data_IF_829028073296
#
_entry.id   IF_829028073296
#
_cell.length_a   1.000
_cell.length_b   1.000
_cell.length_c   1.000
_cell.angle_alpha   90.00
_cell.angle_beta   90.00
_cell.angle_gamma   90.00
#
_symmetry.space_group_name_H-M   'P 1'
#
loop_
_entity.id
_entity.type
_entity.pdbx_description
1 polymer ?
#
# COMPACT_ATOMS: atom_id res chain seq x y z
N UNK A 1 16.85 43.87 52.59
CA UNK A 1 17.94 43.43 51.82
C UNK A 1 17.62 42.22 50.83
N UNK A 2 16.88 41.92 49.53
CA UNK A 2 16.66 40.90 48.98
C UNK A 2 16.65 41.73 47.19
N UNK A 3 18.02 41.58 46.52
CA UNK A 3 18.25 41.89 45.30
C UNK A 3 18.18 40.31 44.95
N UNK A 4 17.50 39.52 44.21
CA UNK A 4 16.51 40.24 42.89
C UNK A 4 17.80 39.78 41.74
N UNK A 5 17.63 38.47 40.96
CA UNK A 5 17.73 38.58 39.53
C UNK A 5 17.56 37.51 39.22
N UNK A 6 16.04 36.57 38.25
CA UNK A 6 16.29 37.11 36.78
C UNK A 6 17.00 35.89 36.07
N UNK A 7 16.73 35.00 35.40
CA UNK A 7 16.33 34.96 34.02
C UNK A 7 18.19 34.17 33.42
N UNK A 8 18.18 33.53 32.69
CA UNK A 8 18.11 33.05 31.99
C UNK A 8 18.34 31.67 30.75
N UNK A 9 17.64 31.16 30.34
CA UNK A 9 17.65 29.96 29.12
C UNK A 9 18.71 30.38 28.38
N UNK A 10 19.79 29.62 27.84
CA UNK A 10 20.46 29.58 26.32
C UNK A 10 20.41 27.74 26.53
N UNK A 11 19.83 26.86 25.83
CA UNK A 11 19.34 27.30 24.19
C UNK A 11 20.73 27.24 23.29
N UNK A 12 21.73 26.12 23.54
CA UNK A 12 22.49 26.45 22.39
C UNK A 12 23.31 24.71 21.81
N UNK A 13 22.08 24.50 20.31
CA UNK A 13 22.07 23.75 20.32
C UNK A 13 23.14 24.20 19.08
N UNK A 14 24.87 23.61 19.76
CA UNK A 14 25.22 23.43 18.34
C UNK A 14 25.31 22.29 17.81
N UNK A 15 25.14 22.14 16.48
CA UNK A 15 25.34 20.84 15.78
C UNK A 15 26.74 20.93 15.42
N UNK A 16 27.22 20.11 15.52
CA UNK A 16 28.80 19.24 14.97
C UNK A 16 27.77 18.50 13.95
N UNK A 17 28.26 19.05 12.62
CA UNK A 17 27.81 18.56 11.47
C UNK A 17 28.94 17.77 10.77
N UNK A 18 28.90 16.59 10.82
CA UNK A 18 29.48 15.62 9.83
C UNK A 18 30.82 15.60 9.90
N UNK A 19 30.70 14.04 10.27
CA UNK A 19 32.09 13.00 9.51
C UNK A 19 31.83 11.90 9.97
N UNK A 20 32.47 10.94 9.50
CA UNK A 20 32.45 9.25 10.12
C UNK A 20 31.23 8.71 10.66
N UNK A 21 30.47 8.10 9.64
CA UNK A 21 30.43 6.90 10.20
C UNK A 21 30.24 6.42 8.35
N UNK A 22 31.17 5.38 8.06
CA UNK A 22 31.56 5.00 6.77
C UNK A 22 31.58 3.36 7.73
N UNK A 23 31.35 2.40 7.37
CA UNK A 23 31.58 0.70 7.77
C UNK A 23 30.51 0.37 8.60
N UNK A 24 29.53 -0.16 7.63
CA UNK A 24 28.52 -1.44 8.39
C UNK A 24 27.52 -1.29 8.93
N UNK A 25 26.35 -1.15 7.27
CA UNK A 25 24.87 -1.67 7.56
C UNK A 25 24.67 -2.99 6.04
N UNK A 26 25.17 -3.93 6.53
CA UNK A 26 25.04 -5.08 5.85
C UNK A 26 23.12 -5.35 5.46
N UNK A 27 22.17 -4.78 4.81
CA UNK A 27 21.50 -5.11 4.75
C UNK A 27 20.66 -4.89 3.10
N UNK A 28 20.65 -6.18 2.64
CA UNK A 28 20.24 -6.76 1.69
C UNK A 28 19.22 -5.93 0.70
N UNK A 29 20.04 -5.42 -0.22
CA UNK A 29 19.34 -5.02 -1.43
C UNK A 29 19.08 -6.32 -2.10
N UNK A 30 17.69 -6.76 -2.48
CA UNK A 30 17.62 -7.27 -3.37
C UNK A 30 17.77 -7.16 -4.70
N UNK A 31 18.61 -7.69 -5.47
CA UNK A 31 19.24 -7.43 -6.22
C UNK A 31 17.67 -8.61 -7.73
N UNK A 32 16.81 -7.80 -7.76
CA UNK A 32 15.59 -8.40 -9.14
C UNK A 32 15.96 -7.33 -10.09
N UNK A 33 17.48 -7.29 -11.27
CA UNK A 33 17.43 -6.82 -12.08
C UNK A 33 18.34 -7.26 -12.69
N UNK A 34 18.30 -8.89 -13.00
CA UNK A 34 18.99 -9.46 -14.02
C UNK A 34 18.42 -10.78 -14.66
N UNK A 35 17.19 -10.70 -15.08
CA UNK A 35 16.62 -11.60 -16.54
C UNK A 35 15.71 -10.60 -17.45
N UNK A 36 16.41 -10.10 -17.87
CA UNK A 36 16.40 -9.41 -19.08
C UNK A 36 17.14 -9.70 -19.97
N UNK A 37 18.39 -10.26 -20.55
CA UNK A 37 18.99 -11.14 -21.19
C UNK A 37 19.29 -12.42 -21.36
N UNK A 38 17.99 -13.38 -21.63
CA UNK A 38 18.18 -14.19 -22.42
C UNK A 38 16.43 -14.74 -23.07
N UNK A 39 16.39 -13.58 -24.06
CA UNK A 39 15.78 -14.55 -25.08
C UNK A 39 16.67 -14.51 -26.17
N UNK A 40 17.46 -15.72 -26.29
CA UNK A 40 18.04 -15.83 -26.88
C UNK A 40 17.28 -15.29 -28.69
N UNK A 41 17.53 -14.70 -29.71
CA UNK A 41 17.94 -14.72 -30.40
C UNK A 41 18.14 -16.33 -30.96
N UNK A 42 17.33 -17.51 -30.94
CA UNK A 42 17.53 -18.43 -32.16
C UNK A 42 16.25 -17.60 -33.11
N UNK A 43 16.57 -17.01 -34.05
CA UNK A 43 16.76 -17.17 -35.45
C UNK A 43 16.94 -18.25 -35.73
N UNK A 44 16.18 -19.72 -35.61
CA UNK A 44 16.02 -20.30 -36.02
C UNK A 44 15.66 -20.43 -37.44
N UNK A 45 17.39 -20.09 -38.17
CA UNK A 45 17.19 -20.28 -39.65
C UNK A 45 17.17 -21.71 -39.71
N UNK A 46 15.51 -21.62 -40.37
CA UNK A 46 14.55 -23.38 -40.96
C UNK A 46 15.39 -22.64 -42.30
N UNK A 47 16.44 -23.27 -42.41
CA UNK A 47 16.75 -23.41 -43.99
C UNK A 47 16.06 -24.70 -44.46
N UNK A 48 15.11 -24.05 -45.34
CA UNK A 48 14.88 -24.83 -46.45
C UNK A 48 15.48 -26.71 -46.33
N UNK A 49 15.60 -27.47 -45.37
CA UNK A 49 16.05 -28.79 -46.30
C UNK A 49 14.75 -29.55 -45.85
N UNK A 50 13.67 -29.10 -46.17
CA UNK A 50 12.11 -30.27 -47.11
C UNK A 50 12.76 -30.63 -48.09
N UNK A 51 13.98 -31.04 -48.94
CA UNK A 51 13.86 -31.10 -50.07
C UNK A 51 15.53 -32.48 -50.50
N UNK A 52 15.16 -33.69 -50.00
CA UNK A 52 15.62 -34.88 -50.44
C UNK A 52 15.47 -35.51 -48.93
N UNK A 53 15.59 -37.03 -49.75
CA UNK A 53 14.77 -38.38 -48.78
C UNK A 53 13.30 -38.61 -48.81
N UNK A 54 12.82 -38.64 -49.94
CA UNK A 54 11.90 -40.37 -50.46
C UNK A 54 11.98 -40.79 -51.60
N UNK A 55 13.11 -40.73 -52.05
CA UNK A 55 13.46 -41.48 -52.96
C UNK A 55 13.97 -42.78 -53.08
N UNK A 56 13.48 -44.40 -52.23
CA UNK A 56 14.66 -45.75 -52.10
C UNK A 56 13.45 -46.61 -51.66
N UNK A 57 13.60 -47.50 -51.81
CA UNK A 57 12.61 -48.53 -51.70
C UNK A 57 10.83 -48.91 -51.86
N UNK A 58 10.60 -48.38 -53.37
CA UNK A 58 9.55 -49.41 -53.49
C UNK A 58 9.86 -50.20 -54.42
N UNK A 59 10.39 -51.54 -53.66
CA UNK A 59 10.31 -52.65 -54.42
C UNK A 59 9.27 -53.69 -53.90
N UNK A 60 8.19 -54.09 -54.31
CA UNK A 60 8.08 -54.97 -55.13
C UNK A 60 7.49 -55.78 -53.96
N UNK A 61 6.15 -55.60 -53.15
CA UNK A 61 5.58 -56.61 -52.31
C UNK A 61 3.89 -56.22 -52.65
N UNK A 62 2.58 -57.34 -53.09
CA UNK A 62 1.54 -57.20 -52.44
C UNK A 62 0.59 -56.82 -53.45
N UNK A 63 -0.20 -56.89 -54.25
CA UNK A 63 -1.53 -56.57 -54.91
C UNK A 63 -2.57 -56.68 -53.55
N UNK A 64 -2.32 -56.51 -52.85
CA UNK A 64 -3.66 -56.49 -51.84
C UNK A 64 -4.03 -55.22 -51.28
N UNK A 65 -5.38 -54.83 -51.48
CA UNK A 65 -6.40 -53.95 -51.26
C UNK A 65 -5.98 -52.32 -51.11
N UNK A 66 -6.45 -51.79 -52.45
CA UNK A 66 -6.60 -50.57 -52.68
C UNK A 66 -7.18 -49.86 -51.96
N UNK A 67 -8.31 -50.03 -50.86
CA UNK A 67 -9.00 -49.97 -50.02
C UNK A 67 -8.52 -49.35 -48.91
N UNK A 68 -7.64 -50.24 -48.25
CA UNK A 68 -7.00 -50.46 -46.94
C UNK A 68 -6.08 -48.67 -46.53
N UNK A 69 -5.68 -48.38 -48.27
CA UNK A 69 -4.74 -47.49 -48.13
C UNK A 69 -5.17 -45.94 -48.28
N UNK A 70 -6.56 -46.21 -48.19
CA UNK A 70 -7.24 -44.99 -48.79
C UNK A 70 -8.22 -44.84 -47.36
N UNK A 71 -8.24 -45.86 -46.49
CA UNK A 71 -8.13 -45.38 -45.06
C UNK A 71 -7.48 -44.82 -44.21
N UNK A 72 -6.12 -45.40 -44.17
CA UNK A 72 -5.01 -45.32 -43.34
C UNK A 72 -4.71 -43.68 -44.04
N UNK A 73 -4.80 -43.01 -45.29
CA UNK A 73 -4.72 -42.23 -45.69
C UNK A 73 -5.75 -40.46 -44.91
N UNK A 74 -6.78 -41.08 -45.12
CA UNK A 74 -8.65 -40.13 -44.66
C UNK A 74 -7.91 -40.03 -43.15
N UNK A 75 -7.35 -41.13 -42.69
CA UNK A 75 -7.26 -41.32 -41.05
C UNK A 75 -5.79 -40.45 -40.79
N UNK A 76 -4.99 -40.53 -41.52
CA UNK A 76 -3.90 -39.37 -41.37
C UNK A 76 -4.18 -37.73 -41.38
N UNK A 77 -4.93 -37.54 -42.34
CA UNK A 77 -5.54 -36.69 -42.76
C UNK A 77 -6.61 -36.23 -41.33
N UNK A 78 -7.31 -37.10 -41.04
CA UNK A 78 -8.01 -36.52 -39.93
C UNK A 78 -7.28 -35.91 -38.65
N UNK A 79 -6.16 -36.62 -38.54
CA UNK A 79 -5.22 -36.64 -37.15
C UNK A 79 -4.57 -35.31 -37.29
N UNK A 80 -4.25 -34.68 -38.88
CA UNK A 80 -3.47 -33.77 -38.79
C UNK A 80 -4.80 -32.40 -38.65
N UNK A 81 -5.60 -32.69 -38.74
CA UNK A 81 -6.78 -31.56 -39.02
C UNK A 81 -6.75 -31.14 -37.33
N UNK A 82 -6.99 -32.53 -36.86
CA UNK A 82 -7.52 -32.63 -34.97
C UNK A 82 -5.88 -32.18 -34.21
N UNK A 83 -5.12 -32.69 -34.76
CA UNK A 83 -3.54 -31.65 -34.17
C UNK A 83 -3.72 -30.38 -34.38
N UNK A 84 -3.94 -29.59 -35.88
CA UNK A 84 -4.12 -28.20 -35.84
C UNK A 84 -5.09 -27.61 -34.79
N UNK A 85 -6.20 -28.24 -34.73
CA UNK A 85 -7.44 -27.67 -34.24
C UNK A 85 -6.60 -27.76 -32.33
N UNK A 86 -6.03 -28.45 -31.91
CA UNK A 86 -5.53 -28.90 -30.67
C UNK A 86 -4.64 -27.86 -30.31
N UNK A 87 -3.72 -27.50 -31.41
CA UNK A 87 -2.62 -26.22 -31.54
C UNK A 87 -3.59 -24.98 -31.10
N UNK A 88 -4.65 -24.63 -31.58
CA UNK A 88 -5.24 -23.74 -31.82
C UNK A 88 -6.14 -23.28 -30.61
N UNK A 89 -6.67 -24.25 -29.95
CA UNK A 89 -7.27 -24.16 -28.44
C UNK A 89 -6.15 -24.12 -27.68
N UNK A 90 -5.13 -24.42 -27.36
CA UNK A 90 -3.84 -24.28 -26.67
C UNK A 90 -3.40 -22.79 -27.00
N UNK A 91 -3.22 -22.51 -28.54
CA UNK A 91 -3.17 -20.72 -28.34
C UNK A 91 -4.76 -20.16 -27.62
N UNK A 92 -5.33 -20.49 -27.97
CA UNK A 92 -6.80 -19.60 -27.49
C UNK A 92 -6.62 -19.57 -25.81
N UNK A 93 -5.98 -20.94 -25.11
CA UNK A 93 -6.25 -21.42 -23.74
C UNK A 93 -5.25 -19.87 -23.02
N UNK A 94 -3.92 -20.37 -23.91
CA UNK A 94 -2.86 -19.50 -23.37
C UNK A 94 -3.50 -17.95 -23.06
N UNK A 95 -4.18 -17.11 -24.35
CA UNK A 95 -4.31 -15.69 -24.29
C UNK A 95 -5.65 -15.75 -23.62
N UNK A 96 -6.32 -16.45 -23.11
CA UNK A 96 -7.01 -16.60 -22.10
C UNK A 96 -7.18 -16.49 -20.88
N UNK A 97 -6.00 -16.89 -20.59
CA UNK A 97 -5.04 -16.95 -19.17
C UNK A 97 -4.35 -15.59 -19.01
N UNK A 98 -3.15 -15.37 -19.81
CA UNK A 98 -2.95 -14.17 -19.95
C UNK A 98 -3.63 -12.80 -19.93
N UNK A 99 -5.10 -12.80 -20.61
CA UNK A 99 -6.21 -11.63 -20.24
C UNK A 99 -6.84 -11.76 -19.15
N UNK A 100 -7.05 -13.04 -18.03
CA UNK A 100 -7.18 -13.09 -16.45
C UNK A 100 -6.13 -12.66 -15.85
N UNK A 101 -5.15 -12.97 -15.97
CA UNK A 101 -3.82 -12.17 -15.31
C UNK A 101 -3.75 -10.69 -15.29
N UNK A 102 -4.04 -10.12 -16.89
CA UNK A 102 -4.24 -8.74 -16.41
C UNK A 102 -5.22 -8.13 -16.27
N UNK A 103 -6.97 -8.61 -16.09
CA UNK A 103 -7.27 -8.21 -15.40
C UNK A 103 -7.73 -8.36 -14.17
N UNK A 104 -6.56 -10.01 -13.73
CA UNK A 104 -6.98 -9.70 -11.85
C UNK A 104 -5.46 -8.38 -11.31
N UNK A 105 -4.83 -8.30 -12.25
CA UNK A 105 -3.50 -7.09 -11.68
C UNK A 105 -4.39 -5.78 -11.80
N UNK A 106 -5.43 -5.58 -13.02
CA UNK A 106 -6.17 -4.06 -13.12
C UNK A 106 -7.13 -4.19 -12.04
N UNK A 107 -7.65 -5.47 -11.02
CA UNK A 107 -8.27 -5.42 -10.28
C UNK A 107 -8.05 -5.07 -8.80
N UNK A 108 -6.64 -5.41 -8.61
CA UNK A 108 -6.25 -5.33 -7.39
C UNK A 108 -5.25 -3.96 -7.50
N UNK A 109 -4.89 -3.38 -8.22
CA UNK A 109 -4.34 -2.19 -8.88
C UNK A 109 -5.45 -0.84 -7.81
N UNK A 110 -6.88 -1.24 -9.23
CA UNK A 110 -7.98 -0.30 -8.72
C UNK A 110 -8.22 -0.82 -7.32
N UNK A 111 -7.86 -1.69 -6.50
CA UNK A 111 -8.34 -1.41 -4.91
C UNK A 111 -7.19 -1.28 -4.32
N UNK A 112 -6.30 -1.32 -4.45
CA UNK A 112 -4.92 -0.29 -4.00
C UNK A 112 -5.24 0.73 -3.77
N UNK A 113 -5.61 1.48 -5.52
CA UNK A 113 -6.36 2.88 -5.14
C UNK A 113 -7.32 3.08 -4.31
N UNK A 114 -8.24 2.48 -4.44
CA UNK A 114 -9.44 3.15 -4.14
C UNK A 114 -8.86 2.84 -2.09
N UNK A 115 -8.24 2.16 -2.01
CA UNK A 115 -7.84 2.06 -0.55
C UNK A 115 -7.04 3.37 -0.06
N UNK A 116 -6.46 3.58 -1.29
CA UNK A 116 -5.43 4.63 -0.81
C UNK A 116 -5.74 5.79 -0.62
N UNK A 117 -6.97 6.16 -1.13
CA UNK A 117 -7.87 7.15 -1.23
C UNK A 117 -8.62 7.35 0.25
N UNK A 118 -8.96 5.94 0.53
CA UNK A 118 -9.88 6.08 1.18
C UNK A 118 -8.94 6.23 2.84
N UNK A 119 -7.80 5.78 2.87
CA UNK A 119 -6.89 6.16 3.84
C UNK A 119 -6.35 7.69 4.00
N UNK A 120 -5.66 8.13 2.43
CA UNK A 120 -5.93 9.63 2.33
C UNK A 120 -6.81 10.58 3.33
N UNK A 121 -7.93 10.09 3.31
CA UNK A 121 -9.29 10.33 3.36
C UNK A 121 -9.40 10.92 4.81
N UNK A 122 -8.57 9.73 5.69
CA UNK A 122 -9.21 9.10 6.63
C UNK A 122 -8.11 10.02 7.13
N UNK A 123 -7.06 10.30 7.14
CA UNK A 123 -5.46 10.66 7.65
C UNK A 123 -5.71 12.39 7.79
N UNK A 124 -6.49 13.09 6.46
CA UNK A 124 -6.64 14.70 6.38
C UNK A 124 -8.18 14.50 7.36
N UNK A 125 -9.04 13.93 6.97
CA UNK A 125 -10.03 14.20 8.26
C UNK A 125 -9.71 13.69 9.55
N UNK A 126 -8.56 13.08 10.35
CA UNK A 126 -7.79 13.42 11.57
C UNK A 126 -7.24 14.74 11.61
N UNK A 127 -6.14 15.12 10.66
CA UNK A 127 -5.55 16.20 10.82
C UNK A 127 -6.55 17.51 10.72
N UNK A 128 -7.27 17.56 10.08
CA UNK A 128 -8.49 18.43 9.76
C UNK A 128 -9.05 18.55 11.40
N UNK A 129 -9.92 17.69 11.70
CA UNK A 129 -10.34 17.38 13.28
C UNK A 129 -9.39 18.16 14.32
N UNK A 130 -7.87 17.70 14.39
CA UNK A 130 -7.13 17.90 15.05
C UNK A 130 -6.74 19.45 15.46
N UNK A 131 -6.51 20.00 13.82
CA UNK A 131 -7.05 21.33 13.75
C UNK A 131 -7.61 22.19 14.32
N UNK A 132 -8.72 21.81 14.41
CA UNK A 132 -10.40 22.40 14.78
C UNK A 132 -10.17 22.62 15.92
N UNK A 133 -9.53 21.22 17.03
CA UNK A 133 -9.72 21.08 18.19
C UNK A 133 -8.83 22.35 18.63
N UNK A 134 -7.55 22.01 18.12
CA UNK A 134 -6.27 23.08 18.38
C UNK A 134 -7.06 24.30 18.08
N UNK A 135 -7.24 24.62 17.29
CA UNK A 135 -8.06 26.23 16.95
C UNK A 135 -9.19 26.86 18.36
N UNK A 136 -9.63 26.02 18.32
CA UNK A 136 -11.12 26.29 19.35
C UNK A 136 -10.20 26.33 20.62
N UNK A 137 -9.32 25.52 21.20
CA UNK A 137 -9.01 25.57 22.10
C UNK A 137 -7.69 26.83 22.35
N UNK A 138 -7.32 27.45 21.34
CA UNK A 138 -6.75 28.47 21.11
C UNK A 138 -7.59 29.70 21.87
N UNK A 139 -8.82 29.92 20.66
CA UNK A 139 -9.85 30.45 20.80
C UNK A 139 -10.34 30.62 22.64
N UNK A 140 -10.43 29.65 22.75
CA UNK A 140 -11.19 29.73 24.63
C UNK A 140 -10.03 30.61 25.40
N UNK A 141 -8.61 29.84 25.14
CA UNK A 141 -7.42 30.73 26.12
C UNK A 141 -7.47 31.99 25.72
N UNK A 142 -7.60 32.51 24.76
CA UNK A 142 -7.57 34.27 24.52
C UNK A 142 -8.79 34.42 25.06
N UNK A 143 -10.22 33.83 25.18
CA UNK A 143 -10.83 34.66 26.19
C UNK A 143 -11.07 34.36 27.19
N UNK A 144 -10.20 33.09 27.95
CA UNK A 144 -9.76 33.18 29.64
C UNK A 144 -8.88 34.45 29.50
N UNK A 145 -8.05 34.54 28.72
CA UNK A 145 -6.81 35.73 29.31
C UNK A 145 -6.97 37.25 29.53
N UNK A 146 -8.94 36.91 28.33
CA UNK A 146 -9.22 38.48 28.47
C UNK A 146 -10.08 38.86 29.70
N UNK A 147 -10.85 37.57 29.97
CA UNK A 147 -11.86 37.68 31.12
C UNK A 147 -10.81 37.55 32.42
N UNK A 148 -9.61 37.02 32.28
CA UNK A 148 -8.70 37.37 33.49
C UNK A 148 -7.90 38.58 33.73
N UNK A 149 -7.54 39.19 32.99
CA UNK A 149 -7.39 40.45 32.57
C UNK A 149 -8.36 41.90 32.95
N UNK A 150 -9.44 41.33 32.48
CA UNK A 150 -11.06 42.31 32.98
C UNK A 150 -10.79 42.23 34.45
N UNK A 151 -10.94 40.92 35.26
CA UNK A 151 -11.25 40.73 36.27
C UNK A 151 -9.65 40.74 36.88
N UNK A 152 -8.69 41.16 36.91
CA UNK A 152 -7.28 41.43 37.48
C UNK A 152 -7.31 42.94 37.41
N UNK A 153 -7.81 43.85 36.14
CA UNK A 153 -8.15 45.69 36.35
C UNK A 153 -9.50 45.70 37.11
N UNK A 154 -10.33 44.79 37.52
CA UNK A 154 -11.33 44.90 38.67
C UNK A 154 -10.47 44.94 39.76
N UNK A 155 -10.01 44.15 40.03
CA UNK A 155 -9.47 43.91 41.07
C UNK A 155 -8.33 44.37 41.57
N UNK A 156 -7.81 44.88 40.69
CA UNK A 156 -6.32 46.46 41.22
C UNK A 156 -6.94 47.17 41.30
N UNK A 157 -8.32 47.73 40.99
CA UNK A 157 -8.56 48.76 41.28
C UNK A 157 -9.58 49.14 42.65
N UNK A 158 -10.26 47.61 43.37
CA UNK A 158 -10.40 47.35 44.48
C UNK A 158 -9.29 47.00 45.71
N UNK A 159 -8.10 46.91 44.98
CA UNK A 159 -6.97 46.82 46.18
C UNK A 159 -6.65 47.88 46.39
N UNK A 160 -6.85 48.88 45.54
CA UNK A 160 -6.51 50.41 45.20
C UNK A 160 -6.86 50.85 46.36
N UNK A 161 -8.44 50.10 46.11
CA UNK A 161 -9.30 50.82 47.19
C UNK A 161 -9.06 50.31 48.77
N UNK A 162 -8.97 49.50 49.15
CA UNK A 162 -8.68 48.64 49.94
C UNK A 162 -7.13 49.20 50.88
N UNK A 163 -6.43 49.28 49.72
CA UNK A 163 -4.95 49.63 50.65
C UNK A 163 -5.34 51.37 50.46
N UNK A 164 -5.84 52.05 49.87
CA UNK A 164 -6.06 53.80 50.69
C UNK A 164 -6.87 53.60 52.17
N UNK A 165 -7.67 52.39 52.40
CA UNK A 165 -8.59 52.27 53.35
C UNK A 165 -7.82 51.83 53.97
N UNK A 166 -6.69 50.61 53.80
CA UNK A 166 -6.05 50.02 54.99
C UNK A 166 -4.57 51.02 55.40
N UNK A 167 -3.88 51.35 54.15
CA UNK A 167 -3.03 52.19 54.82
C UNK A 167 -3.51 53.54 55.73
N UNK A 168 -5.24 53.86 55.61
CA UNK A 168 -5.96 54.50 56.87
C UNK A 168 -6.11 53.66 58.20
N UNK A 169 -5.67 52.45 57.68
CA UNK A 169 -6.38 52.05 59.28
C UNK A 169 -4.63 51.22 59.46
N UNK A 170 -3.59 51.20 59.33
CA UNK A 170 -2.33 50.80 59.19
C UNK A 170 -1.45 51.93 60.25
N UNK A 171 -1.67 53.52 59.35
CA UNK A 171 -1.16 54.35 60.05
C UNK A 171 -2.27 54.26 61.57
N UNK A 172 -3.16 54.00 61.76
CA UNK A 172 -3.71 53.73 62.72
C UNK A 172 -3.38 52.33 63.49
N UNK A 173 -2.73 50.94 63.40
CA UNK A 173 -2.34 49.81 64.11
C UNK A 173 -0.78 49.85 63.96
N UNK A 174 0.36 50.24 63.09
CA UNK A 174 1.55 50.78 63.08
C UNK A 174 1.49 51.50 64.53
N UNK A 175 0.60 51.79 64.59
CA UNK A 175 0.44 52.80 66.22
C UNK A 175 0.85 51.81 67.23
N UNK A 176 0.03 50.69 66.75
CA UNK A 176 -0.04 49.47 67.80
C UNK A 176 0.63 48.30 67.67
N UNK A 177 1.39 47.75 66.68
CA UNK A 177 2.14 46.40 66.30
C UNK A 177 3.90 46.74 66.07
N UNK A 178 4.19 47.93 66.45
CA UNK A 178 5.40 47.69 66.63
C UNK A 178 5.98 46.80 67.82
N UNK A 179 4.62 46.24 68.91
CA UNK A 179 4.86 46.00 70.06
C UNK A 179 5.34 44.30 69.79
N UNK A 180 5.08 43.58 68.90
CA UNK A 180 5.17 42.04 69.06
C UNK A 180 5.65 40.82 68.23
N UNK A 181 6.59 41.33 67.62
CA UNK A 181 6.87 40.06 66.60
C UNK A 181 8.41 39.60 66.64
N UNK A 182 9.34 38.70 66.76
CA UNK A 182 10.51 37.93 67.22
C UNK A 182 10.60 36.50 66.81
N UNK A 183 9.71 35.88 66.42
CA UNK A 183 9.81 34.29 66.39
C UNK A 183 9.58 33.53 64.81
N UNK A 184 10.96 33.19 64.02
CA UNK A 184 11.37 32.11 63.83
C UNK A 184 11.20 31.38 62.84
N UNK A 185 10.78 31.39 61.64
CA UNK A 185 11.06 29.86 60.31
C UNK A 185 12.12 29.64 60.69
N UNK A 186 11.87 28.26 61.29
CA UNK A 186 12.88 27.04 60.74
C UNK A 186 12.31 26.02 59.87
N UNK A 187 12.97 25.06 59.26
CA UNK A 187 12.39 23.28 58.65
C UNK A 187 11.23 23.78 57.94
N UNK A 188 11.98 23.99 56.55
CA UNK A 188 11.43 23.27 55.36
C UNK A 188 13.05 22.58 54.87
N UNK A 189 13.31 21.20 55.00
CA UNK A 189 14.35 20.64 54.29
C UNK A 189 13.94 20.21 54.18
N UNK A 190 14.14 18.98 52.93
CA UNK A 190 14.28 17.14 52.16
C UNK A 190 12.95 16.66 52.05
N UNK A 191 12.42 17.13 50.68
CA UNK A 191 12.12 15.75 50.04
C UNK A 191 13.11 15.57 49.19
N UNK A 192 12.70 14.40 48.07
CA UNK A 192 13.23 13.68 47.00
C UNK A 192 14.32 12.62 46.72
N UNK A 193 13.45 11.73 46.43
CA UNK A 193 12.93 11.11 45.12
C UNK A 193 14.45 10.73 43.92
N UNK A 194 14.02 9.98 43.35
CA UNK A 194 14.26 8.84 42.22
C UNK A 194 15.33 7.72 41.93
N UNK A 195 15.72 7.07 41.31
CA UNK A 195 15.00 7.08 40.17
C UNK A 195 15.28 5.47 39.53
N UNK A 196 14.00 4.66 39.25
CA UNK A 196 14.00 3.25 38.02
C UNK A 196 15.37 3.57 36.94
N UNK A 197 15.65 2.00 36.37
CA UNK A 197 14.96 1.57 35.26
C UNK A 197 16.36 0.35 35.33
N UNK A 198 16.01 -0.72 34.37
CA UNK A 198 15.69 -0.97 33.35
C UNK A 198 15.94 -2.74 32.64
N UNK A 199 15.14 -3.17 31.50
CA UNK A 199 15.74 -3.69 31.21
C UNK A 199 16.11 -4.68 31.27
N UNK A 200 14.50 -6.27 31.19
CA UNK A 200 14.16 -7.28 30.30
C UNK A 200 15.28 -7.96 29.35
N UNK A 201 14.28 -9.10 29.12
CA UNK A 201 14.68 -10.18 27.97
C UNK A 201 15.84 -11.19 28.03
N UNK A 202 15.77 -12.50 28.84
CA UNK A 202 16.60 -13.51 27.77
C UNK A 202 15.03 -14.37 28.19
N UNK A 203 14.53 -14.33 26.79
CA UNK A 203 13.54 -15.05 26.02
C UNK A 203 13.84 -16.79 25.35
N UNK A 204 13.26 -17.88 25.83
CA UNK A 204 12.90 -18.84 25.23
C UNK A 204 14.18 -19.98 25.00
N UNK A 205 13.84 -20.99 25.81
CA UNK A 205 13.64 -22.19 25.62
C UNK A 205 12.95 -22.59 24.49
N UNK A 206 13.25 -23.39 23.60
CA UNK A 206 13.65 -24.93 23.67
C UNK A 206 12.21 -25.66 23.11
N UNK A 207 12.87 -26.67 22.12
CA UNK A 207 12.34 -27.73 22.05
C UNK A 207 10.88 -28.12 21.35
N UNK A 208 10.74 -29.30 20.12
CA UNK A 208 10.58 -30.54 20.27
C UNK A 208 10.60 -30.35 18.84
N UNK A 209 11.79 -31.47 18.08
CA UNK A 209 11.51 -32.72 18.47
C UNK A 209 10.66 -33.99 17.52
N UNK A 210 11.27 -34.45 16.43
CA UNK A 210 10.83 -35.81 15.80
C UNK A 210 9.02 -35.73 15.23
N UNK A 211 9.56 -36.53 14.10
CA UNK A 211 8.27 -37.39 13.79
C UNK A 211 9.29 -37.87 12.23
N UNK A 212 9.68 -39.07 12.24
CA UNK A 212 10.03 -39.86 11.28
C UNK A 212 9.74 -40.20 10.09
N UNK A 213 11.21 -40.05 9.89
CA UNK A 213 11.46 -41.16 8.84
C UNK A 213 11.16 -42.34 9.41
N UNK A 214 10.21 -42.84 8.60
CA UNK A 214 9.80 -44.49 8.86
C UNK A 214 8.69 -44.97 7.27
N UNK A 215 9.58 -45.81 6.75
CA UNK A 215 8.12 -46.57 5.83
C UNK A 215 8.98 -46.27 4.03
N UNK A 216 10.02 -45.70 3.92
CA UNK A 216 10.50 -46.28 2.63
C UNK A 216 10.88 -47.59 2.59
N UNK A 217 10.22 -48.79 1.48
CA UNK A 217 10.82 -49.44 0.65
C UNK A 217 10.07 -50.53 0.25
N UNK A 218 9.81 -50.87 -0.96
CA UNK A 218 11.07 -51.61 -2.17
C UNK A 218 9.90 -53.42 -1.78
N UNK A 219 9.28 -54.08 -2.59
CA UNK A 219 9.19 -55.26 -3.04
C UNK A 219 7.75 -55.28 -3.72
N UNK A 220 8.19 -56.22 -5.03
CA UNK A 220 7.28 -56.91 -6.23
C UNK A 220 6.96 -55.30 -6.91
N UNK A 221 8.33 -55.53 -7.89
CA UNK A 221 8.71 -55.65 -9.07
C UNK A 221 8.25 -57.20 -9.63
N UNK A 222 8.04 -57.84 -10.76
CA UNK A 222 8.19 -58.66 -11.47
C UNK A 222 7.13 -60.22 -11.66
N UNK A 223 6.44 -59.69 -12.58
CA UNK A 223 5.67 -61.13 -13.11
C UNK A 223 4.70 -61.07 -14.29
N UNK A 224 4.57 -59.20 -15.40
CA UNK A 224 3.44 -59.35 -16.52
C UNK A 224 4.48 -59.08 -17.70
N UNK A 225 5.23 -59.81 -18.67
CA UNK A 225 5.89 -58.97 -19.79
C UNK A 225 5.57 -60.29 -20.55
N UNK A 226 5.06 -61.08 -21.54
CA UNK A 226 5.69 -62.06 -22.67
C UNK A 226 4.33 -62.41 -23.38
N UNK A 227 3.55 -61.33 -24.46
CA UNK A 227 2.63 -62.40 -25.09
C UNK A 227 2.57 -60.57 -26.35
N UNK A 228 3.31 -60.70 -27.45
CA UNK A 228 3.25 -59.11 -28.36
C UNK A 228 3.67 -59.34 -29.56
N UNK A 229 3.38 -59.70 -30.85
CA UNK A 229 3.81 -60.40 -31.74
C UNK A 229 3.21 -60.25 -33.15
N UNK A 230 2.10 -60.79 -33.29
CA UNK A 230 1.17 -60.72 -34.37
C UNK A 230 0.11 -59.81 -33.97
N UNK A 231 0.11 -58.85 -32.89
CA UNK A 231 -1.02 -57.87 -33.32
C UNK A 231 -0.52 -56.80 -33.91
N UNK A 232 0.34 -56.32 -34.27
CA UNK A 232 1.18 -55.45 -34.83
C UNK A 232 0.64 -54.43 -35.60
N UNK A 233 -0.04 -55.14 -37.55
CA UNK A 233 -0.58 -54.57 -38.09
C UNK A 233 -2.40 -53.83 -37.59
N UNK A 234 -3.13 -54.75 -36.72
CA UNK A 234 -4.19 -54.14 -36.48
C UNK A 234 -4.04 -53.30 -34.89
N UNK A 235 -3.00 -53.70 -33.94
CA UNK A 235 -2.38 -53.15 -33.84
C UNK A 235 -1.96 -51.65 -34.34
N UNK A 236 -0.87 -51.38 -35.28
CA UNK A 236 -0.55 -50.08 -36.13
C UNK A 236 -1.96 -49.25 -36.17
N UNK A 237 -3.14 -49.84 -37.07
CA UNK A 237 -4.51 -49.07 -37.19
C UNK A 237 -5.10 -48.70 -36.05
N UNK A 238 -5.48 -49.52 -34.75
CA UNK A 238 -6.14 -49.44 -33.40
C UNK A 238 -5.16 -48.76 -33.15
N UNK A 239 -3.84 -48.48 -33.23
CA UNK A 239 -3.12 -47.18 -32.57
C UNK A 239 -3.41 -45.81 -33.06
N UNK A 240 -3.44 -45.96 -34.17
CA UNK A 240 -4.09 -45.14 -34.82
C UNK A 240 -5.17 -44.65 -34.70
N UNK A 241 -6.02 -45.48 -34.66
CA UNK A 241 -7.13 -44.92 -34.24
C UNK A 241 -7.24 -44.62 -32.25
N UNK A 242 -6.98 -45.08 -31.92
CA UNK A 242 -6.69 -44.84 -30.10
C UNK A 242 -5.76 -43.25 -29.92
N UNK A 243 -5.22 -43.20 -30.87
CA UNK A 243 -4.17 -41.86 -30.82
C UNK A 243 -5.59 -40.50 -31.35
N UNK A 244 -5.95 -40.79 -32.47
CA UNK A 244 -7.11 -39.78 -32.81
C UNK A 244 -8.04 -39.91 -31.88
N UNK A 245 -8.70 -40.84 -30.92
CA UNK A 245 -9.66 -40.76 -29.88
C UNK A 245 -8.95 -40.32 -28.60
N UNK A 246 -7.60 -40.20 -28.31
CA UNK A 246 -7.07 -39.93 -27.49
C UNK A 246 -6.79 -38.31 -27.44
N UNK A 247 -6.43 -37.39 -28.40
CA UNK A 247 -6.52 -36.48 -29.40
C UNK A 247 -8.02 -35.97 -29.29
N UNK A 248 -8.95 -36.65 -29.65
CA UNK A 248 -10.40 -36.00 -29.68
C UNK A 248 -10.77 -36.04 -27.79
N UNK A 249 -10.61 -36.89 -27.42
CA UNK A 249 -10.40 -36.50 -25.76
C UNK A 249 -10.16 -35.67 -24.90
N UNK A 250 -8.80 -35.28 -25.21
CA UNK A 250 -7.75 -34.21 -25.30
C UNK A 250 -8.28 -33.24 -25.60
N UNK A 251 -8.78 -32.64 -26.93
CA UNK A 251 -9.41 -31.92 -27.56
C UNK A 251 -10.90 -31.88 -26.51
N UNK A 252 -11.57 -32.23 -26.62
CA UNK A 252 -12.97 -32.27 -25.79
C UNK A 252 -12.43 -31.61 -24.07
N UNK A 253 -11.32 -31.90 -23.37
CA UNK A 253 -10.53 -31.58 -22.26
C UNK A 253 -10.41 -30.07 -22.44
N UNK A 254 -9.57 -29.64 -23.80
CA UNK A 254 -8.97 -28.14 -23.92
C UNK A 254 -10.47 -27.54 -24.00
N UNK A 255 -11.36 -28.10 -24.79
CA UNK A 255 -12.40 -27.39 -25.00
C UNK A 255 -13.37 -26.92 -23.83
N UNK A 256 -13.58 -27.99 -23.16
CA UNK A 256 -14.35 -27.78 -21.16
C UNK A 256 -13.24 -26.68 -20.50
N UNK A 257 -11.65 -27.08 -20.62
CA UNK A 257 -10.90 -25.74 -19.56
C UNK A 257 -10.96 -24.27 -20.19
N UNK A 258 -11.06 -24.44 -22.08
CA UNK A 258 -11.42 -22.72 -22.50
C UNK A 258 -13.01 -22.14 -22.03
N UNK A 259 -13.71 -22.93 -21.88
CA UNK A 259 -15.14 -22.50 -21.40
C UNK A 259 -15.15 -22.34 -20.10
N UNK A 260 -14.87 -23.20 -19.46
CA UNK A 260 -14.46 -22.82 -18.39
C UNK A 260 -13.57 -21.61 -17.58
N UNK A 261 -12.15 -21.51 -18.83
CA UNK A 261 -11.88 -19.74 -18.40
C UNK A 261 -12.16 -18.96 -18.75
N UNK A 262 -13.56 -19.04 -19.87
CA UNK A 262 -14.55 -17.63 -20.64
C UNK A 262 -15.18 -17.77 -19.36
N UNK A 263 -15.79 -18.48 -18.81
CA UNK A 263 -16.53 -17.87 -17.92
C UNK A 263 -15.70 -17.49 -16.18
N UNK A 264 -14.64 -18.01 -16.10
CA UNK A 264 -13.99 -17.21 -15.34
C UNK A 264 -13.37 -15.95 -15.59
N UNK A 265 -12.84 -15.37 -17.12
CA UNK A 265 -12.63 -14.06 -17.35
C UNK A 265 -14.11 -13.30 -17.55
N UNK A 266 -14.88 -13.85 -17.75
CA UNK A 266 -16.66 -13.20 -17.72
C UNK A 266 -16.55 -12.38 -16.16
N UNK A 267 -16.96 -13.14 -14.92
CA UNK A 267 -16.36 -13.43 -14.00
C UNK A 267 -15.72 -12.06 -13.32
N UNK A 268 -14.40 -12.54 -13.75
CA UNK A 268 -13.14 -11.14 -13.82
C UNK A 268 -13.28 -10.40 -14.58
N UNK A 269 -14.29 -9.71 -15.25
CA UNK A 269 -14.80 -8.68 -15.88
C UNK A 269 -15.06 -7.43 -14.96
N UNK A 270 -16.77 -8.82 -14.58
CA UNK A 270 -17.65 -8.28 -13.83
C UNK A 270 -17.00 -7.89 -12.50
N UNK A 271 -16.25 -8.52 -11.79
CA UNK A 271 -15.80 -7.82 -10.49
C UNK A 271 -14.68 -6.67 -10.92
N UNK A 272 -14.00 -6.65 -12.05
CA UNK A 272 -12.87 -5.26 -12.70
C UNK A 272 -14.22 -4.28 -12.52
N UNK A 273 -15.29 -4.56 -13.15
CA UNK A 273 -16.92 -3.23 -13.17
C UNK A 273 -17.03 -2.72 -11.89
N UNK A 274 -16.70 -3.89 -10.66
CA UNK A 274 -17.48 -3.84 -9.44
C UNK A 274 -16.32 -3.32 -8.60
N UNK A 275 -15.23 -2.90 -8.90
CA UNK A 275 -13.76 -2.74 -7.84
C UNK A 275 -13.51 -0.95 -9.21
N UNK A 276 -14.07 -0.53 -10.17
CA UNK A 276 -14.09 0.21 -10.57
C UNK A 276 -15.22 1.28 -10.06
N UNK A 277 -15.95 0.63 -9.90
CA UNK A 277 -17.84 1.46 -9.34
C UNK A 277 -17.13 1.49 -7.68
N UNK A 278 -16.34 1.24 -6.85
CA UNK A 278 -15.94 0.97 -5.85
C UNK A 278 -14.81 2.67 -5.57
N UNK A 279 -14.15 2.17 -6.42
CA UNK A 279 -13.15 3.06 -6.44
C UNK A 279 -13.96 4.62 -6.69
N UNK A 280 -14.64 4.55 -8.12
CA UNK A 280 -15.54 5.90 -7.98
C UNK A 280 -16.28 6.63 -6.73
N UNK A 281 -16.83 5.71 -6.27
CA UNK A 281 -17.70 5.79 -4.70
C UNK A 281 -16.15 6.57 -4.27
N UNK A 282 -15.35 6.10 -3.82
CA UNK A 282 -14.23 6.31 -2.93
C UNK A 282 -13.68 7.72 -3.62
N UNK A 283 -13.51 8.08 -4.67
CA UNK A 283 -13.43 9.84 -5.22
C UNK A 283 -14.31 10.34 -4.70
N UNK A 284 -15.66 10.32 -5.33
CA UNK A 284 -16.73 11.30 -4.92
C UNK A 284 -17.07 11.31 -3.32
N UNK A 285 -16.60 10.44 -2.42
CA UNK A 285 -16.83 10.22 -0.57
C UNK A 285 -15.58 11.64 -0.42
N UNK A 286 -14.33 11.51 -1.31
CA UNK A 286 -13.14 11.56 -0.87
C UNK A 286 -13.09 13.55 -1.12
N UNK A 287 -13.47 13.76 -2.65
CA UNK A 287 -14.14 15.12 -2.70
C UNK A 287 -15.17 15.94 -2.19
N UNK A 288 -16.33 15.21 -1.92
CA UNK A 288 -17.32 15.70 -1.01
C UNK A 288 -16.69 15.89 0.45
N UNK A 289 -15.83 15.37 0.91
CA UNK A 289 -15.15 15.82 2.32
C UNK A 289 -14.09 16.81 2.07
N UNK A 290 -13.86 17.14 0.73
CA UNK A 290 -13.27 18.02 0.78
C UNK A 290 -14.05 19.72 0.92
N UNK A 291 -14.77 19.52 -0.16
CA UNK A 291 -15.88 20.46 0.01
C UNK A 291 -16.16 20.81 1.46
N UNK A 292 -16.66 19.74 1.86
CA UNK A 292 -17.29 19.84 3.59
C UNK A 292 -16.16 20.33 4.57
N UNK A 293 -15.00 20.16 4.42
CA UNK A 293 -13.63 20.61 5.02
C UNK A 293 -13.52 22.16 4.56
N UNK A 294 -13.62 22.58 3.49
CA UNK A 294 -13.92 23.89 2.96
C UNK A 294 -14.76 24.47 3.63
N UNK A 295 -16.17 24.19 3.38
CA UNK A 295 -17.23 24.94 3.96
C UNK A 295 -16.90 25.14 5.22
N UNK A 296 -16.91 24.20 6.17
CA UNK A 296 -16.64 24.47 7.47
C UNK A 296 -15.12 25.58 7.96
N UNK A 297 -14.11 25.51 7.39
CA UNK A 297 -13.01 26.45 7.07
C UNK A 297 -13.90 28.01 6.98
N UNK A 298 -14.45 27.80 5.92
CA UNK A 298 -15.15 28.92 5.43
C UNK A 298 -16.05 30.01 6.38
N UNK A 299 -16.79 29.20 7.14
CA UNK A 299 -17.59 29.18 8.58
C UNK A 299 -16.81 30.25 9.04
N UNK A 300 -15.60 29.31 9.87
CA UNK A 300 -15.03 29.95 10.99
C UNK A 300 -14.03 31.31 10.51
N UNK A 301 -14.17 31.33 9.40
CA UNK A 301 -13.34 32.42 8.95
C UNK A 301 -14.43 33.44 9.04
N UNK A 302 -14.53 34.23 10.21
CA UNK A 302 -15.59 35.50 10.34
C UNK A 302 -15.14 36.80 8.99
N UNK A 303 -15.60 37.08 8.23
CA UNK A 303 -15.56 37.90 6.91
C UNK A 303 -14.33 38.78 7.95
N UNK A 304 -13.62 39.66 7.26
CA UNK A 304 -12.58 40.43 7.80
C UNK A 304 -13.42 41.83 8.04
N UNK A 305 -13.45 42.63 9.41
CA UNK A 305 -14.35 43.64 9.21
C UNK A 305 -13.54 44.42 8.36
N UNK A 306 -15.26 45.10 7.77
CA UNK A 306 -15.39 46.02 6.94
C UNK A 306 -14.23 47.50 7.03
N UNK A 307 -13.95 47.69 7.82
CA UNK A 307 -12.61 48.41 8.17
C UNK A 307 -11.44 47.93 7.89
N UNK A 308 -10.81 47.20 8.59
CA UNK A 308 -9.42 46.80 7.70
C UNK A 308 -9.74 47.02 5.80
N UNK A 309 -11.20 46.25 5.33
CA UNK A 309 -10.92 45.90 3.74
C UNK A 309 -10.68 47.66 3.32
N UNK A 310 -11.38 48.67 4.02
CA UNK A 310 -11.71 50.18 3.68
C UNK A 310 -10.11 51.12 4.21
N UNK A 311 -9.09 50.32 4.96
CA UNK A 311 -7.99 50.82 5.04
C UNK A 311 -6.72 50.43 4.20
N UNK A 312 -7.11 49.11 3.46
CA UNK A 312 -6.06 48.95 2.65
C UNK A 312 -6.54 49.07 0.87
N UNK A 313 -7.77 49.43 0.95
CA UNK A 313 -7.87 50.26 -0.61
C UNK A 313 -8.07 51.79 -0.46
N UNK A 314 -7.82 52.34 0.82
CA UNK A 314 -6.77 53.94 1.04
C UNK A 314 -5.44 53.70 0.81
N UNK A 315 -4.82 52.61 1.34
CA UNK A 315 -3.44 52.63 1.10
C UNK A 315 -3.51 52.38 -0.47
N UNK A 316 -3.78 51.16 -0.84
CA UNK A 316 -3.70 50.91 -2.58
C UNK A 316 -4.04 52.03 -3.96
N UNK A 317 -4.23 53.14 -3.08
CA UNK A 317 -4.87 54.26 -3.89
C UNK A 317 -3.42 55.47 -3.71
N UNK A 318 -2.79 55.33 -2.91
CA UNK A 318 -1.46 56.85 -3.30
C UNK A 318 -0.97 56.34 -5.00
N UNK A 319 -1.36 57.22 -5.50
CA UNK A 319 -0.29 57.36 -7.01
C UNK A 319 0.52 57.22 -6.97
N UNK A 320 1.18 56.29 -7.28
CA UNK A 320 2.84 56.10 -7.02
C UNK A 320 3.10 57.00 -8.42
N UNK A 321 3.73 58.23 -8.56
CA UNK A 321 5.09 58.82 -9.38
C UNK A 321 4.64 58.20 -10.43
N UNK A 322 3.50 58.76 -11.87
CA UNK A 322 3.92 59.33 -12.68
C UNK A 322 5.32 60.20 -12.75
N UNK A 323 6.31 59.36 -12.55
CA UNK A 323 7.60 60.66 -12.23
C UNK A 323 8.60 60.57 -13.77
N UNK A 324 8.05 61.59 -14.72
CA UNK A 324 8.74 61.76 -15.56
C UNK A 324 10.20 60.71 -15.98
N UNK A 325 9.94 59.98 -17.07
CA UNK A 325 10.55 59.93 -18.11
C UNK A 325 11.63 60.96 -18.88
N UNK A 326 12.29 61.69 -18.74
CA UNK A 326 13.03 62.67 -19.65
C UNK A 326 12.88 61.95 -21.43
#
# INVERSE_FOLDING_TARGET
KNKGKKKTKKNGKSRARRSLIDLGSKIEHEQEEDDAKSVGDMSEREGDDQKSMNKSSVKTLGRYSSTGNMELLSMHKNRLVIEKDAKMLANRISMLQMEEDKIMKKINQTRKRANDIMKAKKRNDQMFEQRMIEREERLRKEDDDRQKWLNDRVQRQANKDKNVKAIKKAKNEEYKIGKTMTIQNDIYKKKFLAGLRKQNNIKKSMVKQEEEERARKFRIMEEKKKKENQEVYSTKVNDEKNKILENEKRIKEMERMEAELLNRLKNSQQMEQAEYGKLEKALKVSNQACEERRKKVNKIRKPRPAEITKLRNSISTHPSEKASNP
#
